data_IF_998907857449
#
_entry.id   IF_998907857449
#
_cell.length_a   1.000
_cell.length_b   1.000
_cell.length_c   1.000
_cell.angle_alpha   90.00
_cell.angle_beta   90.00
_cell.angle_gamma   90.00
#
_symmetry.space_group_name_H-M   'P 1'
#
loop_
_entity.id
_entity.type
_entity.pdbx_description
1 polymer ?
#
# COMPACT_ATOMS: atom_id res chain seq x y z
N UNK A 1 0.80 22.91 8.77
CA UNK A 1 0.08 21.87 9.60
C UNK A 1 0.32 20.89 10.32
N UNK A 2 -0.77 20.18 11.32
CA UNK A 2 0.06 19.22 12.07
C UNK A 2 0.28 18.10 11.51
N UNK A 3 1.19 16.95 11.84
CA UNK A 3 1.60 15.87 10.86
C UNK A 3 -0.16 14.93 11.54
N UNK A 4 -0.44 14.09 10.32
CA UNK A 4 -1.73 13.50 10.99
C UNK A 4 -1.00 12.14 10.62
N UNK A 5 -1.19 10.85 11.49
CA UNK A 5 -0.80 9.57 11.20
C UNK A 5 -2.66 8.99 10.59
N UNK A 6 -2.38 8.00 9.80
CA UNK A 6 -3.53 6.78 9.63
C UNK A 6 -3.09 5.78 9.35
N UNK A 7 -2.55 5.18 10.79
CA UNK A 7 -2.57 3.69 10.51
C UNK A 7 -3.54 3.08 11.02
N UNK A 8 -3.35 1.75 10.35
CA UNK A 8 -4.83 0.64 10.78
C UNK A 8 -4.84 0.47 12.58
N UNK A 9 -6.38 0.37 13.00
CA UNK A 9 -5.94 0.22 14.64
C UNK A 9 -5.50 -1.39 14.55
N UNK A 10 -4.43 -1.43 14.95
CA UNK A 10 -3.58 -2.91 15.64
C UNK A 10 -5.02 -3.72 16.24
N UNK A 11 -5.24 -4.79 16.13
CA UNK A 11 -6.36 -5.68 16.84
C UNK A 11 -6.36 -5.49 17.81
N UNK A 12 -6.74 -4.60 19.27
CA UNK A 12 -6.52 -5.00 20.18
C UNK A 12 -7.41 -5.84 20.85
N UNK A 13 -6.81 -7.00 21.38
CA UNK A 13 -7.61 -7.79 21.72
C UNK A 13 -8.15 -7.75 23.66
N UNK A 14 -8.84 -7.40 24.23
CA UNK A 14 -8.73 -7.35 25.27
C UNK A 14 -8.31 -8.11 26.45
N UNK A 15 -7.54 -7.63 27.30
CA UNK A 15 -7.03 -8.34 28.21
C UNK A 15 -7.85 -9.72 28.71
N UNK A 16 -9.15 -9.36 29.32
CA UNK A 16 -9.92 -10.93 29.65
C UNK A 16 -9.87 -11.67 28.34
N UNK A 17 -9.84 -11.31 27.09
CA UNK A 17 -10.44 -12.29 25.67
C UNK A 17 -9.24 -13.40 26.70
N UNK A 18 -7.34 -12.36 26.34
CA UNK A 18 -6.14 -12.90 26.46
C UNK A 18 -6.05 -14.12 27.88
N UNK A 19 -6.74 -13.81 28.65
CA UNK A 19 -6.48 -14.76 30.19
C UNK A 19 -7.59 -16.26 29.58
N UNK A 20 -8.77 -15.46 29.04
CA UNK A 20 -9.78 -16.83 28.51
C UNK A 20 -9.05 -18.02 27.76
N UNK A 21 -8.43 -17.41 26.83
CA UNK A 21 -7.54 -17.73 25.46
C UNK A 21 -6.28 -19.03 26.58
N UNK A 22 -5.95 -18.35 27.24
CA UNK A 22 -4.97 -19.49 28.32
C UNK A 22 -5.58 -19.88 29.45
N UNK A 23 -6.67 -19.63 29.73
CA UNK A 23 -7.66 -20.59 30.72
C UNK A 23 -7.84 -22.00 29.91
N UNK A 24 -8.36 -21.36 28.36
CA UNK A 24 -8.72 -22.95 27.67
C UNK A 24 -7.76 -24.00 27.27
N UNK A 25 -6.51 -23.10 27.17
CA UNK A 25 -5.55 -24.03 26.42
C UNK A 25 -4.61 -24.85 27.47
N UNK A 26 -4.31 -24.64 28.55
CA UNK A 26 -4.66 -24.88 30.16
C UNK A 26 -5.59 -25.97 29.94
N UNK A 27 -6.65 -25.95 30.22
CA UNK A 27 -8.03 -26.97 29.90
C UNK A 27 -7.99 -28.02 29.34
N UNK A 28 -7.20 -27.59 28.22
CA UNK A 28 -7.43 -28.74 27.17
C UNK A 28 -6.20 -29.32 27.42
N UNK A 29 -4.91 -28.73 27.48
CA UNK A 29 -3.17 -29.78 27.79
C UNK A 29 -4.07 -30.36 29.05
N UNK A 30 -4.56 -30.05 30.57
CA UNK A 30 -4.71 -30.94 30.94
C UNK A 30 -5.85 -32.37 31.02
N UNK A 31 -6.67 -32.16 29.74
CA UNK A 31 -7.91 -33.04 29.46
C UNK A 31 -6.91 -33.85 28.61
N UNK A 32 -6.05 -33.88 27.90
CA UNK A 32 -4.68 -34.41 26.80
C UNK A 32 -4.08 -35.21 27.84
N UNK A 33 -3.65 -34.57 29.34
CA UNK A 33 -2.68 -35.31 30.20
C UNK A 33 -3.52 -36.32 30.74
N UNK A 34 -5.03 -36.20 31.10
CA UNK A 34 -5.39 -36.97 31.95
C UNK A 34 -5.77 -37.97 31.02
N UNK A 35 -5.88 -38.20 29.05
CA UNK A 35 -6.20 -39.12 28.31
C UNK A 35 -5.60 -39.79 28.24
N UNK A 36 -3.82 -39.24 27.69
CA UNK A 36 -2.92 -39.54 26.67
C UNK A 36 -1.91 -39.70 27.71
N UNK A 37 -0.85 -38.75 27.80
CA UNK A 37 0.60 -38.77 28.38
C UNK A 37 0.65 -37.45 28.59
N UNK A 38 1.60 -37.09 29.61
CA UNK A 38 2.63 -36.03 30.16
C UNK A 38 3.25 -35.07 29.04
N UNK A 39 3.71 -36.42 28.49
CA UNK A 39 4.75 -36.20 26.98
C UNK A 39 3.88 -35.26 25.49
N UNK A 40 2.94 -35.77 25.28
CA UNK A 40 1.52 -35.36 24.35
C UNK A 40 0.97 -34.09 24.70
N UNK A 41 0.57 -33.88 26.00
CA UNK A 41 -0.04 -32.62 26.47
C UNK A 41 1.46 -31.42 26.49
N UNK A 42 2.17 -31.38 26.85
CA UNK A 42 3.20 -30.93 26.39
C UNK A 42 3.71 -30.69 25.43
N UNK A 43 4.32 -31.41 24.70
CA UNK A 43 3.93 -31.06 23.02
C UNK A 43 3.04 -30.34 22.37
N UNK A 44 1.69 -30.47 22.38
CA UNK A 44 0.48 -29.75 22.32
C UNK A 44 0.68 -27.91 23.09
N UNK A 45 0.77 -27.93 24.09
CA UNK A 45 1.13 -26.84 24.38
C UNK A 45 2.10 -25.92 24.07
N UNK A 46 3.38 -26.25 23.92
CA UNK A 46 4.78 -25.84 23.31
C UNK A 46 4.23 -25.55 22.01
N UNK A 47 3.73 -26.68 21.10
CA UNK A 47 3.36 -25.93 19.82
C UNK A 47 2.02 -25.08 19.69
N UNK A 48 0.81 -25.27 20.56
CA UNK A 48 -0.02 -23.71 20.51
C UNK A 48 0.88 -22.06 21.23
N UNK A 49 1.84 -22.46 22.42
CA UNK A 49 2.76 -21.09 22.82
C UNK A 49 3.49 -21.00 21.50
N UNK A 50 3.97 -21.40 20.37
CA UNK A 50 4.89 -21.20 19.53
C UNK A 50 3.85 -20.22 18.24
N UNK A 51 3.07 -21.17 17.97
CA UNK A 51 1.97 -20.42 17.35
C UNK A 51 1.32 -19.11 17.23
N UNK A 52 0.92 -18.88 18.83
CA UNK A 52 0.27 -17.59 19.84
C UNK A 52 1.35 -16.62 20.02
N UNK A 53 2.75 -17.07 19.87
CA UNK A 53 3.93 -15.86 19.77
C UNK A 53 3.76 -15.24 18.24
N UNK A 54 3.94 -16.14 17.80
CA UNK A 54 4.28 -16.21 15.90
C UNK A 54 3.24 -15.36 15.16
N UNK A 55 1.78 -15.66 15.38
CA UNK A 55 0.86 -14.72 15.80
C UNK A 55 0.67 -13.66 16.02
N UNK A 56 0.94 -13.29 17.11
CA UNK A 56 0.91 -11.96 18.24
C UNK A 56 2.19 -11.08 16.97
N UNK A 57 3.43 -11.86 16.98
CA UNK A 57 4.53 -11.22 16.56
C UNK A 57 4.19 -10.69 14.71
N UNK A 58 3.62 -11.29 14.23
CA UNK A 58 3.32 -10.90 13.15
C UNK A 58 2.07 -10.09 12.94
N UNK A 59 0.98 -10.23 13.65
CA UNK A 59 -0.29 -8.94 13.55
C UNK A 59 0.49 -7.78 14.05
N UNK A 60 1.09 -7.72 15.25
CA UNK A 60 1.23 -6.94 15.74
C UNK A 60 2.85 -6.01 15.89
N UNK A 61 3.11 -6.42 14.71
CA UNK A 61 4.77 -6.12 14.42
C UNK A 61 4.26 -5.36 13.07
N UNK A 62 3.10 -5.03 12.69
CA UNK A 62 2.64 -4.02 11.15
C UNK A 62 2.29 -2.95 11.28
N UNK A 63 2.82 -1.81 11.22
CA UNK A 63 2.49 -0.77 11.02
C UNK A 63 2.23 0.01 9.75
N UNK A 64 1.12 -0.72 8.96
CA UNK A 64 0.61 0.04 7.96
C UNK A 64 -0.35 1.11 7.81
N UNK A 65 -0.10 1.87 6.68
CA UNK A 65 -1.24 3.35 6.82
C UNK A 65 -0.21 4.45 6.08
N UNK A 66 -0.79 5.78 6.61
CA UNK A 66 0.11 6.70 5.57
C UNK A 66 0.40 7.53 7.07
N UNK A 67 1.71 8.48 6.48
CA UNK A 67 1.47 9.59 7.68
C UNK A 67 1.46 10.84 6.80
N UNK A 68 1.36 12.28 7.14
CA UNK A 68 0.48 13.17 6.25
C UNK A 68 1.33 14.55 7.48
N UNK A 69 3.16 14.99 6.66
CA UNK A 69 3.58 16.03 7.24
C UNK A 69 3.10 17.22 6.66
N UNK A 70 4.31 18.10 7.11
CA UNK A 70 3.58 19.68 6.04
C UNK A 70 4.76 19.09 5.26
N UNK A 71 5.95 18.82 4.97
CA UNK A 71 6.73 18.40 3.81
C UNK A 71 6.53 17.27 2.91
N UNK A 72 6.54 16.10 3.68
CA UNK A 72 5.96 14.97 2.43
C UNK A 72 4.83 13.90 3.50
N UNK A 73 4.08 13.31 2.42
CA UNK A 73 3.43 12.29 1.96
C UNK A 73 4.31 10.57 2.37
N UNK A 74 3.84 10.02 3.05
CA UNK A 74 4.49 8.86 3.20
C UNK A 74 3.47 7.87 3.37
N UNK A 75 3.75 6.75 3.11
CA UNK A 75 2.96 5.31 2.98
C UNK A 75 4.08 4.55 3.22
N UNK A 76 3.11 3.49 4.71
CA UNK A 76 3.99 2.44 5.16
C UNK A 76 4.00 0.94 4.71
N UNK A 77 4.08 0.31 4.25
CA UNK A 77 4.16 -1.04 4.23
C UNK A 77 4.69 -2.07 4.46
N UNK A 78 4.55 -3.34 4.40
CA UNK A 78 4.95 -4.50 4.92
C UNK A 78 6.21 -4.83 5.12
N UNK A 79 6.78 -4.43 3.91
CA UNK A 79 8.05 -4.48 3.03
C UNK A 79 8.97 -3.03 2.56
N UNK A 80 8.57 -2.26 3.63
CA UNK A 80 8.57 -0.61 3.33
C UNK A 80 8.22 0.27 3.51
N UNK A 81 8.58 1.40 2.13
CA UNK A 81 7.05 2.15 2.25
C UNK A 81 8.28 3.26 0.80
N UNK A 82 7.29 4.05 0.40
CA UNK A 82 7.51 4.84 -0.12
C UNK A 82 7.28 6.41 0.32
N UNK A 83 8.27 7.41 -0.20
CA UNK A 83 7.88 8.93 0.47
C UNK A 83 7.66 9.85 -0.28
N UNK A 84 6.58 11.01 -0.68
CA UNK A 84 6.44 11.59 -1.83
C UNK A 84 6.51 13.22 -1.35
N UNK A 85 7.30 14.09 -1.83
CA UNK A 85 7.33 15.36 -1.74
C UNK A 85 6.35 16.26 -1.91
N UNK A 86 5.45 17.17 -1.22
CA UNK A 86 4.04 17.93 -1.48
C UNK A 86 4.60 18.37 -3.07
N UNK A 87 6.08 19.38 -2.93
CA UNK A 87 6.19 20.07 -4.09
C UNK A 87 6.18 19.51 -5.52
N UNK A 88 6.53 18.46 -5.62
CA UNK A 88 6.57 17.46 -6.51
C UNK A 88 4.80 16.64 -6.85
N UNK A 89 4.06 16.52 -6.11
CA UNK A 89 2.78 16.44 -6.08
C UNK A 89 1.62 17.23 -7.37
N UNK A 90 1.26 16.87 -8.42
CA UNK A 90 0.73 18.02 -9.25
C UNK A 90 -0.89 18.12 -8.82
N UNK A 91 -1.82 17.23 -8.47
CA UNK A 91 -2.68 16.56 -7.95
C UNK A 91 -3.56 15.37 -7.46
N UNK A 92 -4.06 15.10 -6.73
CA UNK A 92 -4.38 13.89 -5.92
C UNK A 92 -6.01 14.01 -6.07
N UNK A 93 -6.52 12.62 -6.79
CA UNK A 93 -7.66 13.06 -6.99
C UNK A 93 -8.33 11.29 -6.60
N UNK A 94 -9.94 11.22 -7.09
CA UNK A 94 -10.55 10.01 -7.01
C UNK A 94 -10.60 9.55 -8.60
N UNK A 95 -10.50 7.94 -8.52
CA UNK A 95 -10.51 7.85 -10.04
C UNK A 95 -11.77 7.06 -10.29
N UNK A 96 -11.91 7.47 -11.52
CA UNK A 96 -13.48 6.92 -12.46
C UNK A 96 -13.35 6.04 -13.66
N UNK A 97 -14.03 4.50 -13.66
CA UNK A 97 -14.08 3.79 -15.15
C UNK A 97 -15.23 4.01 -15.93
N UNK A 98 -15.17 4.56 -17.08
CA UNK A 98 -16.33 4.45 -18.01
C UNK A 98 -16.34 3.59 -18.75
N UNK A 99 -17.86 2.57 -18.80
CA UNK A 99 -18.22 1.81 -19.89
C UNK A 99 -19.21 2.26 -20.36
N UNK A 100 -19.29 2.38 -21.97
CA UNK A 100 -20.52 2.45 -22.75
C UNK A 100 -21.25 3.09 -22.23
N UNK A 101 -21.00 4.86 -21.64
CA UNK A 101 -21.90 5.88 -21.35
C UNK A 101 -21.61 5.50 -19.94
N UNK A 102 -21.54 4.69 -18.83
CA UNK A 102 -22.06 4.49 -17.68
C UNK A 102 -20.58 4.81 -16.93
N UNK A 103 -20.41 5.66 -15.89
CA UNK A 103 -19.06 5.98 -15.07
C UNK A 103 -19.44 5.56 -13.85
N UNK A 104 -18.54 4.93 -13.41
CA UNK A 104 -18.29 4.22 -12.04
C UNK A 104 -17.41 4.30 -11.20
N UNK A 105 -17.49 4.64 -10.13
CA UNK A 105 -16.12 4.94 -9.26
C UNK A 105 -15.34 3.73 -8.91
N UNK A 106 -14.21 3.43 -8.76
CA UNK A 106 -12.95 2.38 -8.91
C UNK A 106 -12.21 2.58 -7.46
N UNK A 107 -11.77 1.76 -6.65
CA UNK A 107 -11.09 1.59 -5.60
C UNK A 107 -9.54 1.86 -5.59
N UNK A 108 -9.60 3.29 -6.20
CA UNK A 108 -8.63 3.52 -6.31
C UNK A 108 -8.10 5.58 -6.57
N UNK A 109 -7.44 5.76 -5.97
CA UNK A 109 -6.97 7.26 -5.83
C UNK A 109 -5.54 7.51 -6.59
N UNK A 110 -5.91 8.35 -7.40
CA UNK A 110 -4.59 8.91 -8.41
C UNK A 110 -4.11 9.96 -7.77
N UNK A 111 -2.75 9.98 -8.55
CA UNK A 111 -1.01 10.94 -7.47
C UNK A 111 -1.20 11.34 -8.87
N UNK A 112 -0.76 12.44 -9.29
CA UNK A 112 -0.05 12.82 -10.67
C UNK A 112 1.38 13.75 -9.66
N UNK A 113 2.51 13.29 -11.02
CA UNK A 113 3.20 13.85 -10.30
C UNK A 113 3.81 14.70 -11.27
N UNK A 114 4.96 15.55 -10.71
CA UNK A 114 5.63 16.56 -11.77
C UNK A 114 7.23 15.68 -12.33
N UNK A 115 8.11 15.11 -11.58
CA UNK A 115 8.69 14.85 -11.81
C UNK A 115 8.99 13.27 -11.16
N UNK A 116 9.18 12.28 -12.13
CA UNK A 116 8.96 10.95 -11.68
C UNK A 116 10.81 10.31 -10.99
N UNK A 117 11.93 11.47 -11.48
CA UNK A 117 13.14 11.14 -10.79
C UNK A 117 13.27 11.42 -8.94
N UNK A 118 12.82 12.26 -9.04
CA UNK A 118 12.79 12.67 -7.62
C UNK A 118 12.02 11.83 -6.33
N UNK A 119 10.88 10.54 -7.09
CA UNK A 119 10.20 9.56 -6.82
C UNK A 119 11.06 8.52 -7.03
N UNK A 120 11.38 7.94 -8.01
CA UNK A 120 11.98 6.64 -8.24
C UNK A 120 13.03 6.63 -7.56
N UNK A 121 14.15 7.47 -7.34
CA UNK A 121 15.56 7.33 -7.08
C UNK A 121 15.30 6.71 -5.41
N UNK A 122 14.09 7.42 -5.14
CA UNK A 122 13.54 7.21 -3.02
C UNK A 122 13.42 5.81 -2.76
N UNK A 123 12.63 5.16 -4.04
CA UNK A 123 12.10 4.01 -3.53
C UNK A 123 12.79 3.04 -3.52
N UNK A 124 12.46 1.78 -2.85
CA UNK A 124 13.28 0.65 -2.39
C UNK A 124 12.53 -0.53 -3.32
N UNK A 125 13.82 -1.23 -4.17
CA UNK A 125 12.97 -2.29 -5.13
C UNK A 125 11.87 -3.36 -4.57
N UNK A 126 12.19 -4.22 -3.56
CA UNK A 126 10.82 -4.43 -2.84
C UNK A 126 9.40 -3.71 -3.30
N UNK A 127 9.30 -2.33 -2.74
CA UNK A 127 7.95 -1.93 -2.92
C UNK A 127 7.82 -1.48 -4.55
N UNK A 128 8.99 -1.36 -4.64
CA UNK A 128 8.56 -1.26 -6.55
C UNK A 128 7.86 -2.18 -7.27
N UNK A 129 8.42 -3.91 -6.90
CA UNK A 129 7.73 -4.63 -7.19
C UNK A 129 6.46 -5.00 -6.54
N UNK A 130 6.07 -4.63 -5.42
CA UNK A 130 4.79 -4.51 -4.70
C UNK A 130 3.99 -3.89 -5.11
N UNK A 131 4.23 -2.45 -5.83
CA UNK A 131 3.45 -1.53 -7.11
C UNK A 131 3.45 -2.31 -8.24
N UNK A 132 4.46 -2.54 -8.78
CA UNK A 132 3.84 -3.41 -10.20
C UNK A 132 2.96 -4.42 -10.28
N UNK A 133 3.08 -5.36 -8.76
CA UNK A 133 1.74 -6.48 -8.56
C UNK A 133 0.66 -5.96 -8.46
N UNK A 134 0.78 -4.97 -7.58
CA UNK A 134 -0.88 -4.74 -6.96
C UNK A 134 -1.68 -3.80 -7.96
N UNK A 135 -1.12 -3.34 -9.03
CA UNK A 135 -1.44 -2.29 -9.82
C UNK A 135 -2.07 -2.62 -11.09
N UNK A 136 -1.57 -4.38 -11.09
CA UNK A 136 -1.81 -5.04 -12.94
C UNK A 136 -3.26 -5.01 -12.91
N UNK A 137 -3.98 -5.19 -12.05
CA UNK A 137 -5.73 -5.36 -12.56
C UNK A 137 -5.97 -4.15 -12.97
N UNK A 138 -5.16 -2.75 -12.41
CA UNK A 138 -5.49 -1.38 -12.57
C UNK A 138 -5.23 -1.04 -14.36
N UNK A 139 -3.90 -1.96 -14.51
CA UNK A 139 -3.36 -1.91 -16.24
C UNK A 139 -4.30 -2.44 -17.19
N UNK A 140 -4.79 -3.65 -16.63
CA UNK A 140 -5.54 -4.75 -17.75
C UNK A 140 -7.10 -3.32 -17.66
N UNK A 141 -7.47 -3.09 -16.75
CA UNK A 141 -8.93 -2.30 -16.86
C UNK A 141 -8.75 -1.04 -17.13
N UNK A 142 -7.55 -0.56 -17.25
CA UNK A 142 -7.26 0.75 -18.30
C UNK A 142 -7.31 0.49 -19.67
N UNK A 143 -6.12 -0.52 -20.10
CA UNK A 143 -6.06 -1.02 -21.30
C UNK A 143 -7.56 -1.51 -21.66
N UNK A 144 -8.22 -2.39 -21.33
CA UNK A 144 -9.69 -2.78 -21.41
C UNK A 144 -10.94 -1.51 -22.01
N UNK A 145 -10.68 -0.36 -21.18
CA UNK A 145 -10.97 0.66 -21.67
C UNK A 145 -10.76 1.37 -22.78
N UNK A 146 -9.47 1.51 -23.22
CA UNK A 146 -9.28 2.12 -24.38
C UNK A 146 -9.20 1.20 -25.62
N UNK A 147 -9.51 -0.46 -25.30
CA UNK A 147 -9.54 -0.98 -26.34
C UNK A 147 -8.27 -1.37 -26.40
N UNK A 148 -7.37 -1.24 -26.07
CA UNK A 148 -5.64 -1.58 -26.35
C UNK A 148 -5.57 -3.16 -24.97
N UNK A 149 -6.37 -3.98 -25.42
CA UNK A 149 -6.16 -5.26 -23.97
C UNK A 149 -4.64 -6.07 -24.77
N UNK A 150 -4.65 -6.37 -26.05
CA UNK A 150 -3.40 -6.68 -26.56
C UNK A 150 -2.46 -6.00 -26.44
N UNK A 151 -1.69 -5.14 -25.84
CA UNK A 151 -0.83 -4.54 -25.41
C UNK A 151 -0.35 -5.26 -23.70
N UNK A 152 -1.24 -5.32 -22.96
CA UNK A 152 -0.93 -6.13 -21.85
C UNK A 152 0.19 -6.71 -21.40
N UNK A 153 1.17 -7.91 -22.46
CA UNK A 153 1.82 -8.36 -21.88
C UNK A 153 2.84 -7.36 -21.83
N UNK A 154 3.06 -6.26 -23.13
CA UNK A 154 4.35 -5.99 -23.38
C UNK A 154 4.46 -4.74 -22.43
N UNK A 155 3.48 -4.80 -21.45
CA UNK A 155 3.54 -3.28 -20.58
C UNK A 155 3.59 -4.47 -19.08
N UNK A 156 3.16 -5.39 -18.98
CA UNK A 156 3.50 -6.00 -17.71
C UNK A 156 5.10 -6.41 -17.46
N UNK A 157 5.65 -6.82 -18.31
CA UNK A 157 7.40 -7.17 -17.98
C UNK A 157 8.21 -6.08 -19.33
N UNK A 158 8.04 -4.97 -18.93
CA UNK A 158 8.85 -4.23 -19.86
C UNK A 158 10.45 -3.51 -19.23
N UNK A 159 11.19 -4.36 -19.67
CA UNK A 159 12.45 -3.90 -18.92
C UNK A 159 13.35 -3.11 -19.99
N UNK A 160 12.71 -1.97 -20.73
CA UNK A 160 12.94 -1.32 -21.45
C UNK A 160 13.88 -0.42 -20.58
N UNK A 161 14.83 0.50 -21.33
CA UNK A 161 15.61 1.30 -20.14
C UNK A 161 14.26 2.41 -20.15
N UNK A 162 14.37 3.63 -19.28
CA UNK A 162 14.27 4.87 -19.20
C UNK A 162 14.60 6.06 -19.50
N UNK A 163 13.83 6.99 -20.00
CA UNK A 163 14.93 8.70 -20.45
C UNK A 163 14.10 9.15 -19.37
N UNK A 164 14.77 9.85 -18.31
CA UNK A 164 14.35 10.85 -17.38
C UNK A 164 14.15 12.09 -18.70
N UNK A 165 13.35 13.20 -18.19
CA UNK A 165 13.80 14.66 -18.77
C UNK A 165 15.27 15.43 -19.18
N UNK A 166 16.23 14.76 -17.75
CA UNK A 166 17.52 15.15 -17.52
C UNK A 166 18.69 14.95 -18.66
N UNK A 167 17.99 13.85 -19.47
CA UNK A 167 18.54 12.88 -20.40
C UNK A 167 19.35 11.70 -19.65
N UNK A 168 19.41 11.58 -18.05
CA UNK A 168 19.97 10.59 -18.08
C UNK A 168 19.01 8.90 -17.95
N UNK A 169 19.26 8.46 -18.45
CA UNK A 169 18.92 6.47 -17.67
C UNK A 169 18.65 5.61 -17.08
N UNK A 170 17.49 5.17 -16.00
CA UNK A 170 17.22 4.15 -15.31
C UNK A 170 16.99 2.95 -15.81
N UNK A 171 17.36 1.86 -15.41
CA UNK A 171 17.43 0.53 -16.05
C UNK A 171 16.97 -0.64 -14.81
N UNK A 172 16.22 -1.65 -14.99
CA UNK A 172 15.59 -2.79 -14.27
C UNK A 172 14.51 -2.17 -13.35
N UNK A 173 14.13 -2.75 -12.43
CA UNK A 173 12.71 -2.38 -11.95
C UNK A 173 12.71 -0.99 -11.80
N UNK A 174 13.56 0.24 -11.58
CA UNK A 174 13.32 1.14 -11.65
C UNK A 174 12.68 1.97 -12.95
N UNK A 175 13.12 1.40 -14.14
CA UNK A 175 12.73 1.72 -15.43
C UNK A 175 10.93 0.90 -15.52
N UNK A 176 11.47 -0.15 -15.12
CA UNK A 176 10.14 -1.13 -15.44
C UNK A 176 8.69 0.08 -14.46
N UNK A 177 9.31 0.39 -13.45
CA UNK A 177 8.35 1.46 -12.69
C UNK A 177 8.00 2.48 -13.37
N UNK A 178 9.28 3.39 -14.07
CA UNK A 178 8.71 4.44 -14.81
C UNK A 178 7.99 4.37 -16.14
N UNK A 179 8.24 3.02 -16.82
CA UNK A 179 7.51 3.27 -17.90
C UNK A 179 6.12 2.57 -17.18
N UNK A 180 5.83 1.94 -16.62
CA UNK A 180 4.56 1.81 -16.21
C UNK A 180 4.01 2.75 -15.26
N UNK A 181 4.53 4.05 -14.77
CA UNK A 181 3.67 5.29 -14.41
C UNK A 181 3.32 5.83 -15.72
N UNK A 182 4.04 5.90 -16.82
CA UNK A 182 3.96 6.61 -17.78
C UNK A 182 2.78 5.96 -18.62
N UNK A 183 2.44 4.68 -18.81
CA UNK A 183 1.16 4.01 -19.55
C UNK A 183 0.19 4.34 -18.40
N UNK A 184 0.23 3.82 -16.97
CA UNK A 184 -1.11 4.55 -16.03
C UNK A 184 -1.81 6.21 -16.45
N UNK A 185 -0.24 7.26 -16.48
CA UNK A 185 -0.31 8.20 -16.88
C UNK A 185 -1.85 8.36 -18.14
N UNK A 186 -1.41 7.58 -19.08
CA UNK A 186 -2.10 7.70 -20.50
C UNK A 186 -3.36 7.06 -20.18
N UNK A 187 -3.66 6.00 -19.59
CA UNK A 187 -4.60 5.43 -19.20
C UNK A 187 -5.90 6.30 -18.32
N UNK A 188 -5.30 7.06 -17.30
CA UNK A 188 -6.08 7.22 -16.19
C UNK A 188 -5.90 8.81 -15.61
N UNK A 189 -5.06 9.64 -16.39
CA UNK A 189 -4.22 10.67 -16.29
C UNK A 189 -3.32 10.63 -14.96
N UNK A 190 -3.02 9.64 -14.52
CA UNK A 190 -2.24 9.74 -13.30
C UNK A 190 -0.68 8.82 -13.10
N UNK A 191 -0.21 8.79 -12.11
CA UNK A 191 1.10 8.54 -12.18
C UNK A 191 1.34 7.53 -11.14
N UNK A 192 0.93 7.59 -10.15
CA UNK A 192 1.03 6.39 -9.04
C UNK A 192 -0.36 6.36 -8.27
N UNK A 193 -0.98 5.33 -8.08
CA UNK A 193 -2.38 5.14 -7.39
C UNK A 193 -1.87 4.16 -6.09
N UNK A 194 -3.17 4.77 -5.14
CA UNK A 194 -3.04 3.89 -3.63
C UNK A 194 -4.83 3.23 -4.09
N UNK A 195 -4.54 2.07 -3.79
CA UNK A 195 -5.91 1.18 -3.24
C UNK A 195 -6.43 1.74 -1.95
N UNK A 196 -8.12 1.94 -2.25
CA UNK A 196 -9.20 1.86 -0.96
C UNK A 196 -8.61 0.73 -0.03
N UNK A 197 -8.55 -0.05 -0.55
CA UNK A 197 -8.27 -1.30 1.05
C UNK A 197 -7.31 -0.76 1.02
N UNK A 198 -6.04 -0.13 1.45
CA UNK A 198 -5.29 0.88 1.74
C UNK A 198 -5.31 1.85 3.06
N UNK A 199 -6.50 2.17 2.97
CA UNK A 199 -6.97 3.59 3.62
C UNK A 199 -7.91 3.44 4.59
N UNK A 200 -8.12 3.96 5.31
CA UNK A 200 -8.90 3.69 6.83
C UNK A 200 -10.05 4.00 6.93
N UNK A 201 -10.22 5.40 5.85
CA UNK A 201 -11.41 6.49 5.97
C UNK A 201 -11.61 6.42 4.62
N UNK A 202 -12.82 7.12 4.06
CA UNK A 202 -13.38 7.20 2.37
C UNK A 202 -12.61 7.60 1.82
N UNK A 203 -12.41 6.98 0.52
CA UNK A 203 -11.49 7.63 -0.48
C UNK A 203 -12.02 9.31 -0.70
N UNK A 204 -12.96 9.78 -0.19
CA UNK A 204 -13.39 10.87 -0.43
C UNK A 204 -12.73 11.68 0.69
N UNK A 205 -12.66 11.43 1.82
CA UNK A 205 -12.14 11.67 2.98
C UNK A 205 -10.57 11.81 2.84
N UNK A 206 -10.20 10.68 2.41
CA UNK A 206 -8.56 10.65 2.16
C UNK A 206 -8.24 11.96 1.28
N UNK A 207 -8.85 11.96 -0.17
CA UNK A 207 -8.64 12.83 -0.91
C UNK A 207 -9.06 14.03 -0.35
N UNK A 208 -9.72 14.26 0.24
CA UNK A 208 -9.81 16.02 0.50
C UNK A 208 -8.81 16.33 1.63
N UNK A 209 -8.78 15.34 3.01
CA UNK A 209 -7.29 15.65 3.65
C UNK A 209 -6.09 15.67 2.71
N UNK A 210 -5.59 15.16 1.95
CA UNK A 210 -4.58 15.08 1.25
C UNK A 210 -3.92 16.34 0.49
N UNK A 211 -5.49 17.02 -0.05
CA UNK A 211 -5.87 18.46 -1.02
C UNK A 211 -5.09 19.30 -0.20
N UNK A 212 -5.58 19.14 1.29
CA UNK A 212 -5.88 20.61 2.18
C UNK A 212 -3.93 20.69 2.58
N UNK A 213 -3.14 19.46 2.68
CA UNK A 213 -2.00 19.46 3.10
C UNK A 213 -1.17 19.85 1.56
N UNK A 214 -1.44 19.16 0.32
CA UNK A 214 -0.94 20.18 -1.11
C UNK A 214 -1.33 21.34 -1.42
N UNK A 215 -2.60 22.02 -0.49
CA UNK A 215 -2.36 23.61 -0.93
C UNK A 215 -1.63 24.21 0.12
N UNK A 216 -1.78 24.06 1.62
CA UNK A 216 -0.91 24.07 2.92
C UNK A 216 0.73 24.32 2.17
N UNK A 217 0.95 23.63 1.64
CA UNK A 217 2.63 23.09 0.98
C UNK A 217 2.79 24.21 0.03
N UNK A 218 2.15 24.76 -0.91
CA UNK A 218 2.34 25.01 -1.59
C UNK A 218 2.39 27.01 -1.08
N UNK A 219 1.63 27.35 0.24
CA UNK A 219 1.23 28.42 0.34
C UNK A 219 2.29 28.81 1.29
N UNK A 220 2.83 27.76 2.26
CA UNK A 220 4.26 28.02 3.07
C UNK A 220 5.46 28.29 2.09
N UNK A 221 5.35 27.97 0.78
CA UNK A 221 6.78 28.08 0.13
C UNK A 221 6.77 29.44 -0.17
N UNK A 222 5.89 30.46 -0.28
CA UNK A 222 6.12 31.62 -0.81
C UNK A 222 6.53 32.68 0.49
N UNK A 223 6.95 32.19 1.46
CA UNK A 223 7.56 33.00 2.89
C UNK A 223 9.00 32.45 2.86
#
# INVERSE_FOLDING_TARGET
MPTKHLFYPQPRLPIWSQYLLWACLLMVSFAIDSQLNSKVAGLFFLTCLIIGLAIKHYVYGQKLGFTLTETHFQQHLYKGGWVLRWHNIKRIDTLDYSIQGWTTSIPWIGIELKDYQAFISTISPKVITQILLHQRSLLFLGLKQHGRQHELEDHIINDKPFLYSDGSDVKGLKAMLANRMKIQKQLWGYDLFISESDIITSKEEFVGLARRYLAASHSGANI
#
